data_IF_978247994817
#
_entry.id   IF_978247994817
#
_cell.length_a   1.000
_cell.length_b   1.000
_cell.length_c   1.000
_cell.angle_alpha   90.00
_cell.angle_beta   90.00
_cell.angle_gamma   90.00
#
_symmetry.space_group_name_H-M   'P 1'
#
loop_
_entity.id
_entity.type
_entity.pdbx_description
1 polymer ?
#
# COMPACT_ATOMS: atom_id res chain seq x y z
N UNK A 1 -19.97 -9.26 2.64
CA UNK A 1 -18.89 -9.09 3.45
C UNK A 1 -17.65 -9.33 3.27
N UNK A 2 -16.82 -8.12 3.69
CA UNK A 2 -15.22 -8.34 3.56
C UNK A 2 -15.02 -9.42 4.54
N UNK A 3 -13.56 -10.16 4.20
CA UNK A 3 -13.39 -11.04 4.97
C UNK A 3 -11.74 -10.77 5.37
N UNK A 4 -10.90 -11.64 5.88
CA UNK A 4 -9.52 -11.10 6.50
C UNK A 4 -8.97 -11.67 5.19
N UNK A 5 -9.33 -12.33 4.73
CA UNK A 5 -8.94 -13.62 3.26
C UNK A 5 -8.36 -13.20 2.05
N UNK A 6 -9.13 -12.13 1.98
CA UNK A 6 -9.80 -11.38 0.75
C UNK A 6 -8.78 -9.83 1.00
N UNK A 7 -8.93 -9.61 2.08
CA UNK A 7 -7.83 -8.59 2.90
C UNK A 7 -6.46 -9.06 2.36
N UNK A 8 -5.83 -10.16 2.88
CA UNK A 8 -4.87 -10.68 2.72
C UNK A 8 -4.13 -11.04 1.14
N UNK A 9 -5.21 -11.35 0.32
CA UNK A 9 -5.12 -11.48 -0.67
C UNK A 9 -4.82 -9.86 -1.66
N UNK A 10 -5.36 -9.09 -1.34
CA UNK A 10 -5.60 -7.34 -1.72
C UNK A 10 -3.95 -6.78 -1.74
N UNK A 11 -3.98 -7.05 -0.06
CA UNK A 11 -2.89 -6.91 0.03
C UNK A 11 -1.14 -7.16 -0.55
N UNK A 12 -1.18 -8.36 -0.48
CA UNK A 12 -0.43 -8.94 -1.22
C UNK A 12 -0.27 -9.04 -3.12
N UNK A 13 -1.63 -8.63 -3.67
CA UNK A 13 -1.79 -7.71 -4.69
C UNK A 13 -1.30 -6.32 -5.01
N UNK A 14 -1.52 -5.77 -3.88
CA UNK A 14 -0.72 -4.24 -3.93
C UNK A 14 1.01 -4.36 -3.53
N UNK A 15 1.24 -5.35 -2.80
CA UNK A 15 2.47 -5.24 -2.71
C UNK A 15 3.36 -5.94 -3.91
N UNK A 16 2.89 -6.44 -4.64
CA UNK A 16 3.32 -7.21 -5.90
C UNK A 16 3.65 -6.16 -7.17
N UNK A 17 2.15 -5.06 -7.37
CA UNK A 17 1.76 -4.21 -8.06
C UNK A 17 3.18 -2.93 -7.49
N UNK A 18 3.22 -2.62 -6.07
CA UNK A 18 4.59 -1.93 -6.07
C UNK A 18 5.78 -1.97 -6.26
N UNK A 19 5.92 -3.50 -6.38
CA UNK A 19 7.77 -4.16 -6.95
C UNK A 19 7.35 -3.76 -7.94
N UNK A 20 6.24 -4.34 -8.97
CA UNK A 20 6.27 -4.03 -10.42
C UNK A 20 5.76 -2.71 -11.17
N UNK A 21 5.72 -2.34 -10.36
CA UNK A 21 5.54 -0.24 -10.80
C UNK A 21 4.09 -0.88 -11.45
N UNK A 22 3.75 -1.40 -11.34
CA UNK A 22 2.19 -1.89 -11.97
C UNK A 22 0.58 -0.52 -11.60
N UNK A 23 1.20 0.29 -12.22
CA UNK A 23 0.11 1.65 -11.64
C UNK A 23 -1.39 1.81 -12.52
N UNK A 24 -1.50 0.40 -13.78
CA UNK A 24 -2.84 0.01 -13.46
C UNK A 24 -3.51 -0.80 -12.29
N UNK A 25 -2.41 -1.88 -11.47
CA UNK A 25 -3.17 -2.62 -10.54
C UNK A 25 -3.45 -1.54 -9.21
N UNK A 26 -2.18 -0.34 -9.11
CA UNK A 26 -2.24 0.35 -7.96
C UNK A 26 -3.67 1.56 -8.38
N UNK A 27 -3.87 1.60 -9.58
CA UNK A 27 -4.97 2.36 -9.58
C UNK A 27 -6.15 2.07 -9.55
N UNK A 28 -6.31 0.51 -9.56
CA UNK A 28 -7.43 -0.58 -9.59
C UNK A 28 -8.31 -0.36 -8.01
N UNK A 29 -6.76 -0.39 -6.91
CA UNK A 29 -6.46 -0.70 -5.84
C UNK A 29 -7.11 0.43 -5.01
N UNK A 30 -6.50 1.84 -5.43
CA UNK A 30 -6.61 2.79 -4.73
C UNK A 30 -8.03 3.29 -4.63
N UNK A 31 -8.84 3.69 -3.90
CA UNK A 31 -10.12 5.04 -3.81
C UNK A 31 -9.37 6.32 -4.21
N UNK A 32 -10.09 6.93 -5.28
CA UNK A 32 -9.90 8.00 -6.34
C UNK A 32 -9.70 9.80 -4.99
N UNK A 33 -10.54 9.26 -3.79
CA UNK A 33 -10.45 9.95 -2.80
C UNK A 33 -9.41 9.79 -1.51
N UNK A 34 -8.65 8.52 -1.55
CA UNK A 34 -7.52 8.30 -0.78
C UNK A 34 -6.54 9.09 -0.95
N UNK A 35 -6.55 9.47 0.48
CA UNK A 35 -5.15 9.91 1.18
C UNK A 35 -4.18 8.91 1.72
N UNK A 36 -2.99 9.47 1.68
CA UNK A 36 -2.16 8.56 2.17
C UNK A 36 -0.79 9.45 2.63
N UNK A 37 -0.54 8.96 3.42
CA UNK A 37 0.68 9.77 4.67
C UNK A 37 1.88 9.37 4.31
N UNK A 38 2.83 9.38 3.78
CA UNK A 38 4.07 9.09 3.82
C UNK A 38 4.70 8.81 4.75
N UNK A 39 6.31 8.14 4.95
CA UNK A 39 7.42 8.44 5.90
C UNK A 39 7.99 9.51 6.32
N UNK A 40 7.71 10.64 5.85
CA UNK A 40 8.17 11.97 5.46
C UNK A 40 7.27 12.73 6.28
N UNK A 41 5.85 12.22 6.54
CA UNK A 41 4.56 13.02 6.96
C UNK A 41 3.70 14.38 6.02
N UNK A 42 4.01 13.50 4.48
CA UNK A 42 3.95 14.58 3.80
C UNK A 42 2.18 13.94 3.07
N UNK A 43 1.35 14.41 2.91
CA UNK A 43 0.05 14.08 2.64
C UNK A 43 -0.24 14.35 1.14
N UNK A 44 -0.26 12.88 0.54
CA UNK A 44 -0.35 12.85 -1.22
C UNK A 44 -1.34 12.04 -1.40
N UNK A 45 -2.20 12.82 -2.41
CA UNK A 45 -3.46 11.95 -3.13
C UNK A 45 -3.12 11.22 -3.74
N UNK A 46 -4.01 10.63 -4.48
CA UNK A 46 -4.08 8.97 -5.17
C UNK A 46 -3.13 9.48 -6.61
N UNK A 47 -3.27 10.46 -7.43
CA UNK A 47 -2.01 11.19 -8.21
C UNK A 47 -1.03 11.35 -7.70
N UNK A 48 -0.13 11.65 -7.02
CA UNK A 48 0.27 11.66 -6.23
C UNK A 48 1.52 10.53 -5.94
N UNK A 49 1.11 9.74 -5.35
CA UNK A 49 1.09 8.45 -5.26
C UNK A 49 1.92 7.44 -6.97
N UNK A 50 0.60 7.37 -7.24
CA UNK A 50 0.85 7.01 -8.57
C UNK A 50 1.84 7.73 -9.86
N UNK A 51 1.77 8.36 -9.60
CA UNK A 51 2.95 9.29 -10.53
C UNK A 51 4.62 9.07 -9.70
N UNK A 52 4.96 8.76 -8.85
CA UNK A 52 5.83 8.54 -7.89
C UNK A 52 5.98 6.95 -8.39
N UNK A 53 5.56 6.19 -8.29
CA UNK A 53 5.69 4.74 -8.88
C UNK A 53 5.95 4.89 -10.86
N UNK A 54 5.25 5.55 -10.89
CA UNK A 54 5.52 5.92 -12.84
C UNK A 54 6.90 6.51 -13.05
N UNK A 55 7.24 7.06 -11.91
CA UNK A 55 8.63 7.63 -12.55
C UNK A 55 9.77 7.10 -11.68
N UNK A 56 9.12 6.16 -10.90
CA UNK A 56 10.17 4.73 -10.20
C UNK A 56 11.02 5.96 -9.32
N UNK A 57 10.59 6.83 -8.47
CA UNK A 57 11.03 7.72 -7.82
C UNK A 57 11.86 6.84 -6.04
N UNK A 58 11.28 5.97 -5.75
CA UNK A 58 11.30 4.67 -5.14
C UNK A 58 11.26 3.34 -5.97
N UNK A 59 12.63 2.74 -6.59
CA UNK A 59 12.89 1.45 -6.91
C UNK A 59 12.66 0.45 -6.09
N UNK A 60 11.41 0.32 -5.34
CA UNK A 60 11.42 -1.29 -5.08
C UNK A 60 11.52 -2.34 -5.60
N UNK A 61 12.85 -3.25 -4.81
CA UNK A 61 13.12 -4.17 -5.54
C UNK A 61 12.13 -5.64 -5.04
N UNK A 62 12.13 -5.58 -3.63
CA UNK A 62 11.41 -6.63 -2.60
C UNK A 62 10.27 -6.16 -1.67
N UNK A 63 9.67 -6.45 -1.09
CA UNK A 63 8.80 -6.33 0.07
C UNK A 63 8.99 -7.53 0.78
N UNK A 64 9.68 -7.83 2.11
CA UNK A 64 9.38 -8.68 2.96
C UNK A 64 8.93 -8.45 4.21
N UNK A 65 7.33 -8.93 3.92
CA UNK A 65 6.40 -8.31 5.26
C UNK A 65 6.92 -9.61 6.11
N UNK A 66 7.13 -8.94 7.49
CA UNK A 66 7.35 -10.21 8.82
C UNK A 66 6.17 -9.88 9.97
N UNK A 67 5.37 -9.27 9.52
CA UNK A 67 4.22 -9.30 10.28
C UNK A 67 3.02 -8.90 9.46
N UNK A 68 1.76 -9.26 9.23
CA UNK A 68 0.34 -8.54 9.27
C UNK A 68 -0.69 -9.04 10.08
N UNK A 69 -1.42 -8.23 10.36
CA UNK A 69 -2.47 -8.06 11.15
C UNK A 69 -3.76 -7.33 10.13
N UNK A 70 -5.02 -7.98 10.28
CA UNK A 70 -5.84 -7.48 9.26
C UNK A 70 -7.36 -7.30 10.40
N UNK A 71 -7.88 -6.30 11.00
CA UNK A 71 -9.30 -6.28 11.67
C UNK A 71 -10.00 -5.96 10.34
N UNK A 72 -11.44 -6.59 10.52
CA UNK A 72 -12.74 -6.44 10.15
C UNK A 72 -13.97 -6.09 10.58
N UNK A 73 -14.35 -4.72 10.03
CA UNK A 73 -15.15 -3.97 10.16
C UNK A 73 -16.57 -4.21 9.30
N UNK A 74 -17.56 -3.71 9.42
CA UNK A 74 -18.73 -4.15 8.51
C UNK A 74 -18.86 -3.91 7.27
N UNK A 75 -17.94 -2.95 6.15
CA UNK A 75 -17.90 -3.07 5.13
C UNK A 75 -16.39 -2.69 5.06
N UNK A 76 -15.84 -2.55 6.14
CA UNK A 76 -14.28 -2.05 5.92
C UNK A 76 -13.56 -3.35 6.92
N UNK A 77 -11.53 -2.79 6.55
CA UNK A 77 -10.97 -3.53 7.11
C UNK A 77 -9.68 -2.68 7.26
N UNK A 78 -9.12 -2.94 8.55
CA UNK A 78 -7.70 -2.30 8.63
C UNK A 78 -6.46 -3.10 8.58
N UNK A 79 -5.75 -2.77 7.97
CA UNK A 79 -4.51 -3.76 7.86
C UNK A 79 -3.44 -3.34 8.32
N UNK A 80 -2.75 -3.96 9.43
CA UNK A 80 -0.90 -3.16 9.55
C UNK A 80 -0.26 -4.54 9.16
N UNK A 81 1.18 -3.76 8.46
CA UNK A 81 1.85 -4.70 8.29
C UNK A 81 3.14 -4.32 8.38
N UNK A 82 4.25 -4.73 9.04
CA UNK A 82 5.75 -4.91 9.67
C UNK A 82 5.91 -5.18 8.10
N UNK A 83 7.69 -4.63 7.91
CA UNK A 83 7.69 -4.61 6.85
C UNK A 83 9.40 -4.15 6.30
N UNK A 84 10.48 -4.83 5.66
CA UNK A 84 11.24 -4.70 5.48
C UNK A 84 11.14 -4.14 4.06
N UNK A 85 11.65 -3.07 3.36
CA UNK A 85 11.68 -2.71 1.92
C UNK A 85 12.49 -2.23 1.33
N UNK A 86 13.37 -3.36 0.58
CA UNK A 86 14.48 -3.11 -0.16
C UNK A 86 14.24 -2.11 -1.79
N UNK A 87 15.27 -1.37 -1.38
CA UNK A 87 15.03 -0.43 -2.62
C UNK A 87 16.38 0.30 -3.41
N UNK A 88 16.07 1.14 -4.51
CA UNK A 88 17.19 1.38 -4.95
C UNK A 88 16.51 3.21 -5.10
N UNK A 89 17.96 3.91 -4.50
CA UNK A 89 18.26 5.26 -4.67
C UNK A 89 19.31 5.34 -5.52
N UNK A 90 18.72 5.67 -6.97
CA UNK A 90 20.02 5.57 -8.18
C UNK A 90 20.65 4.39 -7.93
N UNK A 91 21.84 4.88 -7.64
CA UNK A 91 23.05 3.74 -7.65
C UNK A 91 23.35 3.17 -5.99
N UNK A 92 22.32 3.35 -5.41
CA UNK A 92 22.54 2.45 -3.66
C UNK A 92 21.54 2.18 -3.31
N UNK A 93 21.86 0.34 -2.72
CA UNK A 93 20.50 -0.15 -2.30
C UNK A 93 20.34 0.12 -0.57
N UNK A 94 18.82 0.61 0.08
CA UNK A 94 18.56 1.32 0.89
C UNK A 94 17.60 -0.36 0.99
N UNK A 95 17.73 -0.60 2.74
CA UNK A 95 16.58 -1.33 3.56
C UNK A 95 16.44 -0.50 4.60
N UNK A 96 14.67 -0.25 4.11
CA UNK A 96 13.94 0.37 4.90
C UNK A 96 13.23 -0.66 5.77
N UNK A 97 12.56 -0.25 7.45
CA UNK A 97 11.95 -0.92 8.00
C UNK A 97 10.26 0.14 8.67
N UNK A 98 9.31 -0.38 7.72
CA UNK A 98 8.67 -0.17 7.54
C UNK A 98 6.97 -0.64 8.18
N UNK A 99 6.71 0.36 8.88
CA UNK A 99 4.81 -0.51 9.60
C UNK A 99 3.74 0.40 8.15
N UNK A 100 3.03 -0.26 7.42
CA UNK A 100 2.18 0.11 6.82
C UNK A 100 0.79 0.12 7.62
N UNK A 101 -0.11 1.06 7.81
CA UNK A 101 -1.27 1.47 8.38
C UNK A 101 -2.53 1.63 6.93
N UNK A 102 -3.22 0.82 6.87
CA UNK A 102 -4.17 0.68 5.71
C UNK A 102 -5.52 0.31 5.28
N UNK A 103 -5.73 1.44 5.57
CA UNK A 103 -8.20 0.88 5.60
C UNK A 103 -8.50 1.09 4.38
N UNK A 104 -9.29 -0.12 4.09
CA UNK A 104 -9.94 -1.12 2.93
C UNK A 104 -11.56 -1.06 3.26
N UNK A 105 -11.85 -0.14 1.99
CA UNK A 105 -13.93 -0.73 2.13
C UNK A 105 -14.24 -1.08 0.67
N UNK A 106 -15.31 -1.97 1.09
CA UNK A 106 -16.22 -2.27 0.28
C UNK A 106 -16.96 -1.30 -0.16
N UNK A 107 -16.89 -1.18 -1.89
CA UNK A 107 -17.94 -0.02 -2.38
C UNK A 107 -19.25 -1.12 -2.82
N UNK A 108 -20.35 -0.13 -3.30
CA UNK A 108 -21.50 -0.38 -3.57
C UNK A 108 -21.31 -1.45 -4.83
N UNK A 109 -20.29 -1.35 -5.90
CA UNK A 109 -20.43 -2.23 -7.32
C UNK A 109 -19.24 -3.04 -6.26
N UNK A 110 -18.80 -3.75 -5.57
CA UNK A 110 -18.67 -4.98 -4.45
C UNK A 110 -17.03 -4.72 -4.70
N UNK A 111 -16.50 -3.79 -5.15
CA UNK A 111 -14.54 -3.81 -5.59
C UNK A 111 -14.52 -2.94 -3.94
N UNK A 112 -13.07 -3.94 -3.63
CA UNK A 112 -12.65 -3.54 -2.21
C UNK A 112 -11.21 -2.52 -2.38
N UNK A 113 -11.10 -1.26 -1.98
CA UNK A 113 -10.11 -0.28 -2.18
C UNK A 113 -9.59 0.31 -1.10
N UNK A 114 -8.65 0.34 -0.88
CA UNK A 114 -7.56 1.32 -0.03
C UNK A 114 -8.56 3.11 -0.06
N UNK A 115 -8.72 3.40 0.85
CA UNK A 115 -9.10 4.58 0.91
C UNK A 115 -8.55 5.87 2.12
N UNK A 116 -7.76 5.37 3.12
CA UNK A 116 -6.49 5.80 3.41
C UNK A 116 -5.52 4.87 4.05
N UNK A 117 -4.27 5.77 3.95
CA UNK A 117 -2.93 4.42 4.13
C UNK A 117 -1.70 5.81 4.91
N UNK A 118 -1.43 4.88 5.74
CA UNK A 118 -0.02 5.54 6.27
C UNK A 118 1.18 4.57 6.33
N UNK A 119 2.22 5.50 6.24
CA UNK A 119 3.79 4.18 6.30
C UNK A 119 4.33 5.06 7.21
N UNK A 120 4.93 4.48 8.35
CA UNK A 120 6.22 5.20 9.09
C UNK A 120 7.33 3.90 9.07
N UNK A 121 8.77 4.68 9.44
CA UNK A 121 9.78 4.03 9.44
C UNK A 121 9.88 3.90 11.09
N UNK A 122 10.83 3.08 11.36
CA UNK A 122 11.12 2.50 12.81
C UNK A 122 12.69 2.22 12.85
#
# INVERSE_FOLDING_TARGET
MINQEDIQILENKLNTAMIQHDVNTLNNLLDDQVVFINHFGNILKKSDDIQSHKDKDFDIEAIEVLKNSVTIFKNTAISVSNTKVHAHFGNKKQTDHLIYNRVWQKNIDESIKVISATVTAI
#
